data_IF_564021253505
#
_entry.id   IF_564021253505
#
_cell.length_a   1.000
_cell.length_b   1.000
_cell.length_c   1.000
_cell.angle_alpha   90.00
_cell.angle_beta   90.00
_cell.angle_gamma   90.00
#
_symmetry.space_group_name_H-M   'P 1'
#
loop_
_entity.id
_entity.type
_entity.pdbx_description
1 polymer ?
#
# COMPACT_ATOMS: atom_id res chain seq x y z
N UNK A 1 -22.61 1.36 2.94
CA UNK A 1 -23.64 1.91 2.17
C UNK A 1 -22.85 1.54 0.10
N UNK A 2 -24.33 0.64 -0.12
CA UNK A 2 -24.05 -0.07 -1.46
C UNK A 2 -22.88 -1.50 -1.29
N UNK A 3 -23.37 -2.00 -2.33
CA UNK A 3 -22.18 -3.33 -2.95
C UNK A 3 -21.84 -2.86 -3.74
N UNK A 4 -21.52 -4.39 -4.68
CA UNK A 4 -21.01 -4.11 -6.13
C UNK A 4 -22.56 -3.55 -7.29
N UNK A 5 -23.70 -3.95 -6.69
CA UNK A 5 -24.73 -3.67 -7.51
C UNK A 5 -25.08 -2.40 -7.37
N UNK A 6 -24.39 -1.64 -6.29
CA UNK A 6 -24.72 -0.05 -6.58
C UNK A 6 -23.33 0.55 -7.80
N UNK A 7 -22.71 -0.16 -7.20
CA UNK A 7 -21.85 0.58 -8.74
C UNK A 7 -22.39 0.35 -10.12
N UNK A 8 -22.92 -0.92 -10.13
CA UNK A 8 -23.62 -1.12 -11.48
C UNK A 8 -24.80 0.01 -11.65
N UNK A 9 -25.50 -0.05 -10.33
CA UNK A 9 -26.76 0.89 -11.10
C UNK A 9 -26.38 2.25 -10.93
N UNK A 10 -25.09 2.92 -10.52
CA UNK A 10 -24.55 3.89 -10.82
C UNK A 10 -23.92 4.36 -12.31
N UNK A 11 -23.32 2.91 -12.42
CA UNK A 11 -22.84 3.18 -14.01
C UNK A 11 -23.93 3.30 -15.38
N UNK A 12 -25.27 2.40 -14.69
CA UNK A 12 -26.10 2.30 -15.93
C UNK A 12 -27.04 3.86 -15.61
N UNK A 13 -26.83 4.44 -14.65
CA UNK A 13 -27.96 6.08 -15.35
C UNK A 13 -27.45 6.51 -16.25
N UNK A 14 -26.12 6.28 -17.13
CA UNK A 14 -25.56 6.86 -17.92
C UNK A 14 -26.28 6.21 -18.93
N UNK A 15 -27.09 4.98 -19.08
CA UNK A 15 -27.86 4.23 -20.31
C UNK A 15 -29.47 4.66 -20.01
N UNK A 16 -29.36 6.11 -20.96
CA UNK A 16 -30.68 6.37 -21.37
C UNK A 16 -31.31 5.66 -22.38
N UNK A 17 -32.68 6.08 -22.89
CA UNK A 17 -33.97 5.74 -23.59
C UNK A 17 -33.21 5.28 -24.79
N UNK A 18 -33.35 3.74 -25.19
CA UNK A 18 -32.59 3.21 -26.32
C UNK A 18 -31.54 2.19 -26.49
N UNK A 19 -30.70 2.23 -25.17
CA UNK A 19 -29.57 1.65 -24.64
C UNK A 19 -30.22 -0.46 -24.16
N UNK A 20 -29.30 -0.94 -25.23
CA UNK A 20 -29.84 -2.35 -24.70
C UNK A 20 -29.21 -2.51 -23.58
N UNK A 21 -29.74 -3.52 -22.16
CA UNK A 21 -28.58 -4.17 -21.73
C UNK A 21 -27.87 -5.23 -22.19
N UNK A 22 -26.40 -4.62 -22.08
CA UNK A 22 -25.81 -5.69 -23.55
C UNK A 22 -24.52 -6.58 -22.46
N UNK A 23 -24.53 -6.34 -21.06
CA UNK A 23 -23.63 -7.11 -20.39
C UNK A 23 -24.10 -7.38 -19.14
N UNK A 24 -23.72 -8.75 -18.42
CA UNK A 24 -24.17 -8.69 -16.80
C UNK A 24 -22.96 -7.81 -16.14
N UNK A 25 -23.48 -7.77 -14.75
CA UNK A 25 -23.07 -6.70 -13.77
C UNK A 25 -21.32 -6.70 -13.79
N UNK A 26 -21.10 -8.19 -13.86
CA UNK A 26 -19.33 -8.64 -13.54
C UNK A 26 -18.77 -7.79 -14.75
N UNK A 27 -19.30 -8.28 -16.00
CA UNK A 27 -18.41 -7.83 -17.37
C UNK A 27 -18.31 -6.04 -17.12
N UNK A 28 -19.69 -5.71 -16.85
CA UNK A 28 -19.62 -3.84 -16.55
C UNK A 28 -18.74 -3.67 -15.40
N UNK A 29 -18.61 -3.93 -14.10
CA UNK A 29 -17.67 -4.15 -13.43
C UNK A 29 -16.25 -3.71 -13.89
N UNK A 30 -15.96 -5.31 -14.46
CA UNK A 30 -14.45 -5.30 -14.95
C UNK A 30 -14.26 -4.17 -16.39
N UNK A 31 -14.92 -4.16 -16.93
CA UNK A 31 -14.94 -2.78 -17.92
C UNK A 31 -14.64 -1.79 -17.44
N UNK A 32 -15.44 -0.89 -16.67
CA UNK A 32 -15.28 0.37 -15.60
C UNK A 32 -14.32 0.53 -15.14
N UNK A 33 -13.64 -0.91 -14.55
CA UNK A 33 -12.24 -0.68 -13.81
C UNK A 33 -11.51 -0.45 -14.62
N UNK A 34 -11.19 -1.58 -15.88
CA UNK A 34 -10.06 -1.68 -16.28
C UNK A 34 -9.73 -0.22 -17.69
N UNK A 35 -11.19 0.11 -18.01
CA UNK A 35 -11.07 1.26 -18.36
C UNK A 35 -11.08 2.80 -17.70
N UNK A 36 -10.81 2.05 -16.40
CA UNK A 36 -10.43 3.56 -15.32
C UNK A 36 -11.90 4.80 -15.31
N UNK A 37 -13.19 4.10 -15.86
CA UNK A 37 -14.15 4.71 -15.45
C UNK A 37 -14.28 4.27 -13.73
N UNK A 38 -13.79 5.61 -12.99
CA UNK A 38 -14.02 5.85 -11.72
C UNK A 38 -14.96 6.07 -11.04
N UNK A 39 -16.10 6.69 -11.84
CA UNK A 39 -16.89 7.39 -10.61
C UNK A 39 -18.45 6.78 -10.58
N UNK A 40 -18.37 5.14 -11.02
CA UNK A 40 -19.64 4.96 -10.58
C UNK A 40 -18.60 3.84 -9.11
N UNK A 41 -17.89 3.55 -9.44
CA UNK A 41 -17.33 3.12 -7.87
C UNK A 41 -17.15 4.35 -6.23
N UNK A 42 -17.29 5.39 -6.94
CA UNK A 42 -17.40 6.44 -5.88
C UNK A 42 -18.72 6.48 -5.07
N UNK A 43 -19.76 5.99 -5.78
CA UNK A 43 -20.89 5.81 -5.55
C UNK A 43 -21.59 4.88 -4.25
N UNK A 44 -20.12 4.24 -3.81
CA UNK A 44 -20.75 2.88 -2.59
C UNK A 44 -19.54 3.70 -2.24
N UNK A 45 -19.61 3.67 -0.31
CA UNK A 45 -18.89 4.20 0.88
C UNK A 45 -18.56 3.83 2.06
N UNK A 46 -17.68 3.42 1.97
CA UNK A 46 -17.33 2.32 3.99
C UNK A 46 -17.04 3.75 4.80
N UNK A 47 -17.28 3.10 5.90
CA UNK A 47 -17.62 4.04 7.28
C UNK A 47 -16.36 3.12 8.39
N UNK A 48 -15.02 3.13 8.81
CA UNK A 48 -14.70 2.26 9.87
C UNK A 48 -14.43 3.19 10.91
N UNK A 49 -14.57 2.06 12.04
CA UNK A 49 -13.99 2.62 13.41
C UNK A 49 -12.78 2.25 13.73
N UNK A 50 -11.56 2.71 13.06
CA UNK A 50 -10.03 2.16 13.73
C UNK A 50 -9.48 2.67 15.22
N UNK A 51 -8.70 1.93 15.55
CA UNK A 51 -8.48 2.08 16.54
C UNK A 51 -6.48 1.67 16.11
N UNK A 52 -6.25 2.82 16.33
CA UNK A 52 -4.56 2.69 15.29
C UNK A 52 -3.56 3.57 16.27
N UNK A 53 -1.71 2.87 15.84
CA UNK A 53 -0.89 3.99 16.74
C UNK A 53 -0.76 5.31 16.21
N UNK A 54 -0.62 6.89 16.65
CA UNK A 54 -0.37 7.50 15.90
C UNK A 54 0.72 8.07 14.88
N UNK A 55 1.66 6.77 15.10
CA UNK A 55 3.00 6.56 13.98
C UNK A 55 2.20 6.25 12.77
N UNK A 56 1.51 5.23 12.86
CA UNK A 56 0.61 4.35 11.27
C UNK A 56 -0.47 5.22 11.09
N UNK A 57 -1.06 5.82 11.85
CA UNK A 57 -1.94 6.99 11.89
C UNK A 57 -1.71 8.26 11.12
N UNK A 58 -0.24 8.91 10.93
CA UNK A 58 0.47 10.00 10.78
C UNK A 58 0.60 9.28 8.91
N UNK A 59 0.43 8.02 8.74
CA UNK A 59 0.31 7.61 7.27
C UNK A 59 -0.92 7.79 6.18
N UNK A 60 -1.34 6.99 7.35
CA UNK A 60 -3.22 6.91 6.69
C UNK A 60 -4.00 8.39 6.39
N UNK A 61 -3.15 9.53 7.31
CA UNK A 61 -3.94 10.54 7.03
C UNK A 61 -4.02 11.51 5.70
N UNK A 62 -2.38 11.22 5.25
CA UNK A 62 -2.27 11.56 3.89
C UNK A 62 -3.46 11.28 2.94
N UNK A 63 -4.12 10.44 3.04
CA UNK A 63 -5.23 9.96 2.11
C UNK A 63 -6.29 10.80 2.24
N UNK A 64 -6.25 12.13 1.71
CA UNK A 64 -6.86 13.09 2.05
C UNK A 64 -8.47 13.14 1.54
N UNK A 65 -8.66 12.00 0.48
CA UNK A 65 -10.29 12.33 -0.37
C UNK A 65 -11.16 11.38 0.89
N UNK A 66 -10.10 11.25 1.55
CA UNK A 66 -11.55 10.60 3.09
C UNK A 66 -12.06 11.52 4.06
N UNK A 67 -12.75 11.37 4.84
CA UNK A 67 -13.93 11.81 5.94
C UNK A 67 -13.36 11.47 7.40
N UNK A 68 -12.83 12.45 8.06
CA UNK A 68 -11.68 12.04 9.05
C UNK A 68 -12.53 12.24 10.50
N UNK A 69 -12.88 12.13 11.35
CA UNK A 69 -13.17 12.13 12.89
C UNK A 69 -12.34 11.27 13.66
N UNK A 70 -10.92 12.18 14.40
CA UNK A 70 -10.33 11.44 15.43
C UNK A 70 -10.83 11.85 16.77
N UNK A 71 -10.38 10.62 17.90
CA UNK A 71 -10.03 11.15 19.49
C UNK A 71 -9.24 12.52 19.85
N UNK A 72 -9.88 13.32 20.37
CA UNK A 72 -9.25 14.03 20.67
C UNK A 72 -8.32 14.68 22.12
N UNK A 73 -7.55 14.12 22.31
CA UNK A 73 -6.75 14.36 23.54
C UNK A 73 -6.50 15.44 24.45
N UNK A 74 -7.04 16.74 23.63
CA UNK A 74 -7.17 18.02 24.34
C UNK A 74 -8.28 18.00 25.33
N UNK A 75 -9.54 17.09 24.88
CA UNK A 75 -10.91 17.02 25.61
C UNK A 75 -10.75 16.03 26.27
N UNK A 76 -9.98 15.03 25.78
CA UNK A 76 -10.01 13.68 26.64
C UNK A 76 -8.97 12.95 27.29
N UNK A 77 -8.74 12.23 27.93
CA UNK A 77 -7.61 11.35 28.43
C UNK A 77 -7.21 10.50 27.45
N UNK A 78 -5.95 10.64 27.12
CA UNK A 78 -5.47 9.94 26.31
C UNK A 78 -5.53 8.15 26.72
N UNK A 79 -5.66 7.34 25.60
CA UNK A 79 -5.99 5.44 25.68
C UNK A 79 -4.92 5.16 26.52
N UNK A 80 -4.77 4.49 27.59
CA UNK A 80 -4.09 3.66 28.05
C UNK A 80 -3.66 2.70 27.44
N UNK A 81 -2.93 2.50 25.83
CA UNK A 81 -2.44 1.66 25.43
C UNK A 81 -1.28 2.31 24.01
N UNK A 82 -0.08 1.68 24.00
CA UNK A 82 0.79 1.64 23.29
C UNK A 82 0.88 0.56 22.22
N UNK A 83 1.28 0.74 21.15
CA UNK A 83 2.12 -0.67 20.19
C UNK A 83 3.49 -0.55 21.11
N UNK A 84 3.37 -1.90 21.24
CA UNK A 84 4.83 -2.88 21.13
C UNK A 84 5.32 -3.94 20.56
N UNK A 85 6.74 -3.71 20.31
CA UNK A 85 7.33 -4.56 19.11
C UNK A 85 7.85 -5.63 19.51
N UNK A 86 7.42 -7.05 19.23
CA UNK A 86 7.93 -7.90 19.65
C UNK A 86 9.09 -8.58 19.61
N UNK A 87 10.03 -9.32 20.46
CA UNK A 87 11.18 -9.73 20.03
C UNK A 87 11.65 -9.75 19.05
N UNK A 88 11.08 -10.53 18.43
CA UNK A 88 11.33 -11.49 16.75
C UNK A 88 10.68 -10.41 15.45
N UNK A 89 10.11 -9.07 16.22
CA UNK A 89 9.71 -8.14 14.99
C UNK A 89 10.00 -7.13 14.93
N UNK A 90 11.58 -6.96 15.69
CA UNK A 90 12.66 -5.94 15.37
C UNK A 90 13.22 -6.10 13.99
N UNK A 91 13.35 -4.74 13.20
CA UNK A 91 13.75 -5.49 11.78
C UNK A 91 15.49 -4.19 11.68
N UNK A 92 16.03 -5.03 11.17
CA UNK A 92 17.28 -3.73 10.28
C UNK A 92 16.59 -2.98 9.17
N UNK A 93 17.46 -1.78 8.61
CA UNK A 93 16.93 -0.80 8.01
C UNK A 93 17.44 -1.79 6.40
N UNK A 94 16.41 -1.87 5.10
CA UNK A 94 16.65 -2.17 3.79
C UNK A 94 17.83 -1.17 3.08
N UNK A 95 18.44 -2.21 2.99
CA UNK A 95 19.65 -1.29 1.68
C UNK A 95 19.38 -0.34 0.64
N UNK A 96 18.15 -0.86 -0.40
CA UNK A 96 17.80 -0.73 -1.56
C UNK A 96 16.75 0.22 -1.35
N UNK A 97 15.70 0.06 -0.37
CA UNK A 97 14.73 1.18 0.08
C UNK A 97 14.90 1.13 1.10
N UNK A 98 15.45 2.96 1.20
CA UNK A 98 15.50 3.17 2.82
C UNK A 98 14.62 3.77 3.05
N UNK A 99 13.39 3.89 2.85
CA UNK A 99 12.03 3.93 3.36
C UNK A 99 11.77 2.67 4.26
N UNK A 100 11.57 1.44 3.75
CA UNK A 100 11.74 0.20 4.34
C UNK A 100 12.32 -0.58 5.43
N UNK A 101 11.67 -1.62 5.99
CA UNK A 101 13.16 -2.51 7.02
C UNK A 101 13.59 -4.16 6.21
N UNK A 102 14.52 -4.22 6.34
CA UNK A 102 15.23 -5.09 6.35
C UNK A 102 14.85 -6.38 7.09
N UNK A 103 16.03 -7.58 7.39
CA UNK A 103 15.48 -8.83 8.15
C UNK A 103 15.48 -8.55 9.33
N UNK A 104 14.96 -9.19 10.30
CA UNK A 104 14.42 -8.98 11.30
C UNK A 104 15.90 -9.47 11.96
N UNK A 105 15.85 -8.90 13.42
CA UNK A 105 17.19 -8.96 14.54
C UNK A 105 17.72 -10.02 15.29
N UNK A 106 18.37 -10.48 15.59
CA UNK A 106 18.21 -11.66 16.54
C UNK A 106 17.77 -11.29 17.92
N UNK A 107 17.32 -12.61 18.23
CA UNK A 107 15.88 -13.07 19.28
C UNK A 107 16.63 -11.81 20.57
N UNK A 108 17.92 -12.66 21.37
CA UNK A 108 18.41 -12.04 21.85
C UNK A 108 18.65 -10.61 21.99
N UNK A 109 18.83 -9.96 21.48
CA UNK A 109 18.75 -8.23 20.88
C UNK A 109 17.58 -7.89 20.97
N UNK A 110 16.31 -8.58 20.13
CA UNK A 110 14.95 -8.25 20.34
C UNK A 110 14.31 -8.43 21.36
N UNK A 111 15.01 -9.24 22.36
CA UNK A 111 14.28 -9.53 23.94
C UNK A 111 14.76 -8.18 24.99
N UNK A 112 16.11 -7.83 24.61
CA UNK A 112 16.51 -6.76 25.33
C UNK A 112 15.88 -4.94 24.95
N UNK A 113 15.65 -5.01 23.40
CA UNK A 113 14.78 -3.69 23.09
C UNK A 113 13.17 -3.79 23.45
N UNK A 114 12.60 -5.46 23.32
CA UNK A 114 11.21 -4.99 23.49
C UNK A 114 11.05 -4.58 25.44
N UNK A 115 12.11 -5.07 25.96
CA UNK A 115 11.95 -5.28 27.67
C UNK A 115 12.56 -3.77 27.93
N UNK A 116 13.33 -2.69 27.02
CA UNK A 116 13.73 -1.42 27.29
C UNK A 116 12.23 -0.90 26.65
N UNK A 117 11.43 -0.62 25.65
CA UNK A 117 10.66 -0.19 25.16
C UNK A 117 9.54 -0.17 26.50
N UNK A 118 9.25 -1.28 26.57
CA UNK A 118 8.36 -1.55 27.52
C UNK A 118 8.78 -0.32 28.81
N UNK A 119 9.90 -0.22 29.58
CA UNK A 119 10.08 0.56 30.10
C UNK A 119 9.90 1.52 30.29
N UNK A 120 9.87 2.43 29.10
CA UNK A 120 9.80 3.55 28.62
C UNK A 120 8.36 3.92 28.72
N UNK A 121 7.56 3.14 27.73
CA UNK A 121 6.33 3.29 27.82
C UNK A 121 5.70 3.35 29.34
N UNK A 122 5.89 2.60 30.04
CA UNK A 122 5.33 2.63 31.02
C UNK A 122 5.58 3.93 32.11
N UNK A 123 6.84 4.50 32.06
CA UNK A 123 7.43 5.43 32.63
C UNK A 123 6.55 7.01 31.85
N UNK A 124 7.04 6.85 30.41
CA UNK A 124 5.95 7.83 29.71
C UNK A 124 4.54 8.13 30.09
N UNK A 125 3.95 7.19 30.60
CA UNK A 125 2.58 7.51 30.86
C UNK A 125 2.55 7.05 32.54
N UNK A 126 2.86 7.21 33.33
CA UNK A 126 3.21 7.55 34.78
C UNK A 126 3.35 8.91 34.55
N UNK A 127 4.57 10.01 34.04
CA UNK A 127 4.73 10.95 34.07
C UNK A 127 3.52 11.85 33.28
N UNK A 128 3.07 11.23 32.29
CA UNK A 128 1.32 11.81 31.98
C UNK A 128 0.65 11.68 33.01
N UNK A 129 0.28 10.96 33.77
CA UNK A 129 -0.59 10.97 34.81
C UNK A 129 -0.32 11.52 35.95
N UNK A 130 1.13 11.63 36.76
CA UNK A 130 1.08 12.67 37.57
C UNK A 130 1.11 14.31 37.11
N UNK A 131 1.21 14.90 35.62
CA UNK A 131 0.91 15.96 35.54
C UNK A 131 -0.72 15.85 35.64
N UNK A 132 -1.33 15.46 34.90
CA UNK A 132 -3.10 15.31 35.24
C UNK A 132 -3.32 15.07 36.94
N UNK A 133 -2.45 14.82 37.23
CA UNK A 133 -3.34 14.81 38.93
C UNK A 133 -2.46 15.77 39.50
N UNK A 134 -1.36 16.53 39.18
CA UNK A 134 -0.94 18.02 39.34
C UNK A 134 -1.79 18.81 38.69
N UNK A 135 -3.01 18.41 38.02
CA UNK A 135 -3.86 19.69 37.67
C UNK A 135 -3.33 20.38 35.88
N UNK A 136 -2.43 19.52 35.04
CA UNK A 136 -2.03 20.24 34.03
C UNK A 136 -2.74 19.94 33.23
N UNK A 137 -3.22 20.87 32.22
CA UNK A 137 -4.17 20.53 30.89
C UNK A 137 -3.81 20.03 30.24
N UNK A 138 -4.73 18.75 29.54
CA UNK A 138 -4.49 17.62 28.80
C UNK A 138 -3.63 17.67 27.83
N UNK A 139 -3.79 18.63 26.76
CA UNK A 139 -2.95 19.14 25.85
C UNK A 139 -1.70 19.51 26.08
N UNK A 140 -1.21 19.75 26.99
CA UNK A 140 0.06 20.02 27.79
C UNK A 140 0.85 18.63 28.11
N UNK A 141 -0.57 17.88 29.16
CA UNK A 141 0.01 16.71 29.91
C UNK A 141 0.83 15.35 28.75
N UNK A 142 -0.39 15.66 27.62
CA UNK A 142 0.10 14.46 26.76
C UNK A 142 1.33 14.41 26.22
N UNK A 143 2.53 16.02 25.88
CA UNK A 143 3.59 16.27 25.40
C UNK A 143 4.78 14.86 25.06
N UNK A 144 4.77 14.13 26.02
CA UNK A 144 5.71 13.14 26.03
C UNK A 144 5.08 11.36 25.88
N UNK A 145 3.89 11.74 25.46
CA UNK A 145 3.25 10.52 25.03
C UNK A 145 3.63 9.97 23.91
N UNK A 146 4.81 8.67 23.69
CA UNK A 146 5.44 8.40 22.15
C UNK A 146 4.26 8.12 20.67
N UNK A 147 4.39 8.27 19.71
CA UNK A 147 3.95 7.89 18.58
C UNK A 147 3.20 6.47 18.56
N UNK A 148 4.01 5.85 19.52
CA UNK A 148 3.11 4.19 19.28
C UNK A 148 1.83 4.26 20.38
N UNK A 149 1.84 5.67 21.21
CA UNK A 149 0.47 5.50 21.02
C UNK A 149 -1.00 5.87 20.72
N UNK A 150 -2.01 4.34 21.08
CA UNK A 150 -3.20 4.33 20.09
C UNK A 150 -4.29 5.62 20.67
N UNK A 151 -4.52 6.08 19.45
CA UNK A 151 -5.78 6.74 18.95
C UNK A 151 -7.20 6.24 18.26
N UNK A 152 -8.22 6.30 18.36
CA UNK A 152 -9.23 6.10 17.59
C UNK A 152 -9.82 7.19 16.97
N UNK A 153 -10.48 6.25 15.47
CA UNK A 153 -11.11 7.40 14.67
C UNK A 153 -11.88 6.67 13.59
N UNK A 154 -13.10 8.09 13.38
CA UNK A 154 -14.18 7.48 12.48
C UNK A 154 -13.31 7.69 10.67
N UNK A 155 -12.85 6.87 10.04
CA UNK A 155 -12.86 7.17 8.73
C UNK A 155 -13.79 6.65 7.85
N UNK A 156 -14.10 7.80 7.13
CA UNK A 156 -15.25 7.48 5.66
C UNK A 156 -14.92 7.28 4.78
N UNK A 157 -15.06 6.58 3.62
CA UNK A 157 -14.12 6.72 2.57
C UNK A 157 -15.11 6.45 1.03
N UNK A 158 -15.16 6.60 0.09
CA UNK A 158 -15.72 5.94 -0.95
C UNK A 158 -14.95 4.82 -1.75
N UNK A 159 -15.44 3.89 -2.06
CA UNK A 159 -14.53 2.77 -2.50
C UNK A 159 -13.40 2.91 -4.09
N UNK A 160 -13.64 4.34 -4.60
CA UNK A 160 -12.37 4.30 -5.92
C UNK A 160 -11.60 4.74 -4.53
N UNK A 161 -11.67 5.60 -3.60
CA UNK A 161 -10.71 6.27 -3.18
C UNK A 161 -10.12 5.20 -1.92
N UNK A 162 -10.90 4.18 -1.71
CA UNK A 162 -10.46 2.86 -0.76
C UNK A 162 -9.67 2.08 -1.49
N UNK A 163 -9.99 1.78 -2.65
CA UNK A 163 -8.92 0.66 -3.72
C UNK A 163 -7.46 1.58 -4.15
N UNK A 164 -7.64 2.73 -4.18
CA UNK A 164 -6.08 3.61 -3.99
C UNK A 164 -5.58 3.37 -3.01
N UNK A 165 -6.33 3.46 -1.44
CA UNK A 165 -5.85 3.16 -0.62
C UNK A 165 -5.00 1.94 -0.40
N UNK A 166 -5.78 0.86 -0.36
CA UNK A 166 -5.42 -0.29 -0.61
C UNK A 166 -4.29 -0.72 -1.30
N UNK A 167 -4.14 -0.10 -2.61
CA UNK A 167 -3.07 -0.45 -3.97
C UNK A 167 -1.55 0.31 -3.09
N UNK A 168 -1.64 1.32 -2.07
CA UNK A 168 -0.72 1.88 -2.06
C UNK A 168 -0.21 1.14 -0.61
N UNK A 169 -1.05 0.91 0.05
CA UNK A 169 -0.99 0.59 1.42
C UNK A 169 -0.48 -1.13 1.62
N UNK A 170 -1.07 -1.61 0.66
CA UNK A 170 -1.12 -3.44 0.63
C UNK A 170 0.54 -3.47 -0.12
N UNK A 171 1.07 -2.21 -0.29
CA UNK A 171 2.54 -2.81 -1.35
C UNK A 171 3.74 -2.79 -0.26
N UNK A 172 4.37 -3.73 -0.67
CA UNK A 172 5.87 -4.20 0.30
C UNK A 172 6.63 -3.13 0.81
N UNK A 173 6.99 -1.89 0.09
CA UNK A 173 7.32 -1.34 0.58
C UNK A 173 6.76 -0.73 1.61
N UNK A 174 5.68 -0.47 1.59
CA UNK A 174 4.80 0.53 2.45
C UNK A 174 5.07 -0.59 4.16
N UNK A 175 5.18 0.50 5.38
CA UNK A 175 5.12 0.12 6.78
C UNK A 175 4.68 -1.49 7.28
N UNK A 176 4.66 -2.18 7.77
CA UNK A 176 4.43 -3.86 7.91
C UNK A 176 2.88 -3.28 8.52
N UNK A 177 2.87 -2.43 9.60
CA UNK A 177 1.98 -2.06 10.51
C UNK A 177 0.72 -1.74 9.65
N UNK A 178 0.51 -0.65 8.88
CA UNK A 178 -0.09 -0.05 7.83
C UNK A 178 -0.71 -0.94 6.66
N UNK A 179 0.60 -1.87 6.43
CA UNK A 179 0.29 -3.08 5.61
C UNK A 179 -0.78 -4.03 6.44
N UNK A 180 -0.69 -4.37 7.47
CA UNK A 180 -1.75 -5.23 8.27
C UNK A 180 -2.99 -4.42 8.42
N UNK A 181 -3.38 -3.39 8.91
CA UNK A 181 -4.51 -2.82 8.41
C UNK A 181 -5.16 -3.07 6.84
N UNK A 182 -4.17 -2.28 5.88
CA UNK A 182 -4.86 -2.43 4.63
C UNK A 182 -5.33 -3.66 3.94
N UNK A 183 -4.82 -4.57 4.84
CA UNK A 183 -4.85 -6.57 3.90
C UNK A 183 -6.01 -6.77 5.13
N UNK A 184 -6.55 -6.00 6.07
CA UNK A 184 -7.40 -7.21 7.11
C UNK A 184 -8.71 -6.10 6.35
N UNK A 185 -8.70 -4.69 5.80
CA UNK A 185 -9.78 -3.99 5.36
C UNK A 185 -10.18 -4.99 3.85
N UNK A 186 -8.73 -4.82 3.15
CA UNK A 186 -9.05 -5.48 1.90
C UNK A 186 -9.65 -6.89 1.56
N UNK A 187 -9.26 -8.05 2.39
CA UNK A 187 -9.64 -9.42 2.56
C UNK A 187 -10.74 -9.65 3.43
N UNK A 188 -10.92 -9.07 4.24
CA UNK A 188 -11.95 -9.63 5.34
C UNK A 188 -13.39 -8.54 5.29
N UNK A 189 -12.58 -7.73 4.59
CA UNK A 189 -14.28 -6.43 4.25
C UNK A 189 -14.32 -6.28 2.95
N UNK A 190 -13.39 -5.38 2.48
CA UNK A 190 -13.74 -5.18 0.90
C UNK A 190 -14.47 -6.33 0.12
N UNK A 191 -13.48 -7.29 0.32
CA UNK A 191 -13.57 -8.86 -0.88
C UNK A 191 -15.04 -9.48 -0.65
N UNK A 192 -15.71 -9.06 0.59
CA UNK A 192 -16.69 -10.08 1.04
C UNK A 192 -18.19 -8.88 0.49
N UNK A 193 -17.76 -7.64 0.95
CA UNK A 193 -19.23 -6.56 0.11
C UNK A 193 -19.00 -6.14 -1.18
N UNK A 194 -17.76 -6.22 -1.96
CA UNK A 194 -17.56 -6.26 -3.47
C UNK A 194 -16.65 -7.18 -3.92
N UNK A 195 -17.30 -8.15 -4.22
CA UNK A 195 -16.40 -9.32 -4.64
C UNK A 195 -16.16 -9.60 -5.67
N UNK A 196 -16.74 -8.85 -6.63
CA UNK A 196 -16.43 -8.91 -8.12
C UNK A 196 -15.40 -7.26 -8.19
N UNK A 197 -15.85 -6.57 -7.96
CA UNK A 197 -14.93 -5.18 -7.75
C UNK A 197 -13.42 -5.68 -7.03
N UNK A 198 -13.69 -6.12 -6.00
CA UNK A 198 -12.44 -6.81 -5.33
C UNK A 198 -11.08 -7.80 -7.04
N UNK A 199 -11.93 -9.14 -7.25
CA UNK A 199 -11.59 -9.54 -7.80
C UNK A 199 -10.85 -8.73 -9.52
N UNK A 200 -11.52 -8.06 -9.99
CA UNK A 200 -11.12 -6.31 -10.35
C UNK A 200 -10.00 -5.98 -10.54
N UNK A 201 -10.34 -5.24 -9.33
CA UNK A 201 -8.68 -5.04 -8.51
C UNK A 201 -7.75 -5.76 -8.23
N UNK A 202 -7.90 -6.89 -8.11
CA UNK A 202 -7.27 -7.53 -8.20
C UNK A 202 -6.25 -7.72 -9.45
N UNK A 203 -6.97 -7.89 -10.23
CA UNK A 203 -6.49 -8.54 -11.63
C UNK A 203 -6.16 -7.02 -12.24
N UNK A 204 -6.54 -6.04 -12.32
CA UNK A 204 -6.44 -4.98 -13.18
C UNK A 204 -5.34 -3.56 -12.22
N UNK A 205 -5.34 -3.82 -11.46
CA UNK A 205 -4.41 -3.38 -10.63
C UNK A 205 -3.31 -3.85 -9.65
N UNK A 206 -3.31 -4.86 -8.74
CA UNK A 206 -2.43 -5.78 -8.05
C UNK A 206 -1.49 -6.26 -8.95
N UNK A 207 -1.89 -6.99 -9.49
CA UNK A 207 -1.45 -7.98 -10.01
C UNK A 207 -1.07 -7.62 -11.89
N UNK A 208 -1.59 -6.65 -12.12
CA UNK A 208 -0.87 -5.96 -13.60
C UNK A 208 0.45 -5.66 -13.35
N UNK A 209 0.96 -5.85 -14.43
CA UNK A 209 2.26 -5.02 -15.09
C UNK A 209 2.21 -3.94 -16.19
N UNK A 210 2.45 -2.12 -15.62
CA UNK A 210 2.80 -1.63 -16.01
C UNK A 210 3.70 -1.28 -17.20
N UNK A 211 3.58 -1.41 -18.23
CA UNK A 211 4.76 -1.20 -19.35
C UNK A 211 4.57 0.40 -19.36
N UNK A 212 5.72 1.30 -19.39
CA UNK A 212 6.07 2.55 -20.11
C UNK A 212 5.89 2.85 -21.68
N UNK A 213 6.69 3.84 -22.27
CA UNK A 213 6.52 3.58 -23.17
C UNK A 213 7.74 3.14 -23.52
N UNK A 214 8.76 3.50 -22.75
CA UNK A 214 10.38 3.17 -23.23
C UNK A 214 10.87 1.59 -23.40
N UNK A 215 9.83 1.01 -21.50
CA UNK A 215 9.50 -0.55 -21.60
C UNK A 215 9.40 -0.93 -23.10
N UNK A 216 7.68 -0.60 -23.69
CA UNK A 216 7.22 -0.92 -25.20
C UNK A 216 8.68 -1.07 -25.84
N UNK A 217 9.09 0.58 -25.94
CA UNK A 217 10.12 0.64 -27.08
C UNK A 217 11.61 -0.51 -26.74
N UNK A 218 12.02 -0.79 -25.74
CA UNK A 218 12.94 -1.94 -25.50
C UNK A 218 12.38 -3.44 -26.22
N UNK A 219 11.08 -3.57 -25.56
CA UNK A 219 10.66 -4.67 -26.06
C UNK A 219 10.45 -5.55 -27.55
N UNK A 220 10.03 -4.18 -28.32
CA UNK A 220 9.69 -3.63 -29.69
C UNK A 220 11.38 -3.50 -30.35
N UNK A 221 11.95 -3.37 -29.63
CA UNK A 221 13.76 -3.16 -30.44
C UNK A 221 14.02 -4.73 -30.00
N UNK A 222 13.91 -5.76 -28.83
CA UNK A 222 14.38 -6.96 -28.95
C UNK A 222 13.46 -7.50 -29.93
N UNK A 223 12.01 -7.74 -30.04
CA UNK A 223 11.73 -8.41 -30.66
C UNK A 223 12.32 -8.38 -32.53
N UNK A 224 12.87 -7.44 -32.66
CA UNK A 224 13.44 -7.61 -33.84
C UNK A 224 14.37 -8.45 -34.15
N UNK A 225 15.69 -8.31 -33.09
CA UNK A 225 16.71 -9.32 -32.59
C UNK A 225 16.30 -10.35 -32.43
N UNK A 226 17.46 -11.36 -33.09
CA UNK A 226 17.56 -12.74 -33.04
C UNK A 226 17.79 -13.06 -31.87
N UNK A 227 16.57 -13.93 -31.40
CA UNK A 227 17.18 -15.12 -29.85
C UNK A 227 18.29 -16.09 -30.27
N UNK A 228 19.34 -16.17 -29.61
CA UNK A 228 20.35 -16.96 -29.45
C UNK A 228 19.50 -18.47 -29.91
N UNK A 229 19.84 -19.75 -30.85
CA UNK A 229 18.72 -20.75 -31.33
C UNK A 229 18.56 -22.01 -30.38
N UNK A 230 19.39 -21.58 -29.34
CA UNK A 230 18.96 -22.51 -27.96
C UNK A 230 18.77 -21.87 -26.95
N UNK A 231 18.19 -20.26 -26.89
CA UNK A 231 17.94 -19.70 -26.05
C UNK A 231 16.68 -19.30 -25.59
N UNK A 232 15.60 -20.04 -24.67
CA UNK A 232 14.86 -18.87 -24.63
C UNK A 232 14.26 -17.52 -24.50
N UNK A 233 15.42 -16.83 -23.79
CA UNK A 233 15.75 -15.84 -23.18
C UNK A 233 16.48 -14.26 -24.09
N UNK A 234 16.59 -13.98 -24.09
CA UNK A 234 17.65 -12.33 -24.83
C UNK A 234 18.70 -12.74 -23.54
N UNK A 235 20.13 -12.21 -23.83
CA UNK A 235 20.87 -12.00 -23.21
C UNK A 235 20.95 -10.60 -22.04
N UNK A 236 21.80 -10.30 -21.54
CA UNK A 236 21.69 -8.82 -20.77
C UNK A 236 22.69 -7.84 -22.14
N UNK A 237 23.39 -8.31 -23.05
CA UNK A 237 24.31 -7.73 -24.10
C UNK A 237 23.30 -7.36 -25.22
N UNK A 238 21.94 -8.40 -25.25
CA UNK A 238 21.11 -7.93 -26.25
C UNK A 238 20.12 -6.85 -25.37
N UNK A 239 19.48 -6.61 -24.29
CA UNK A 239 19.38 -5.97 -23.50
C UNK A 239 19.79 -4.72 -23.46
N UNK A 240 21.21 -4.70 -23.27
CA UNK A 240 22.17 -3.18 -23.05
C UNK A 240 21.67 -2.91 -24.80
N UNK A 241 22.21 -3.64 -25.42
CA UNK A 241 21.88 -2.61 -26.60
C UNK A 241 20.22 -2.63 -27.55
N UNK A 242 19.32 -3.14 -26.97
CA UNK A 242 18.38 -2.64 -27.16
C UNK A 242 17.48 -1.65 -26.58
N UNK A 243 18.34 -0.98 -25.49
CA UNK A 243 17.59 -0.37 -24.04
C UNK A 243 17.63 1.39 -24.32
N UNK A 244 16.49 1.76 -24.30
CA UNK A 244 16.55 3.03 -24.26
C UNK A 244 17.53 4.00 -24.78
N UNK A 245 17.49 5.06 -25.84
CA UNK A 245 18.77 5.74 -26.41
C UNK A 245 18.77 6.94 -25.12
N UNK A 246 18.12 6.90 -24.37
CA UNK A 246 18.38 8.19 -22.99
C UNK A 246 19.29 7.56 -21.70
N UNK A 247 18.98 6.60 -21.81
CA UNK A 247 19.99 6.39 -20.73
C UNK A 247 21.24 5.49 -21.33
N UNK A 248 21.70 5.66 -22.22
CA UNK A 248 22.76 5.13 -22.64
C UNK A 248 24.02 6.34 -22.08
N UNK A 249 23.72 7.82 -21.98
CA UNK A 249 25.05 8.34 -21.00
C UNK A 249 25.04 8.34 -19.99
N UNK A 250 23.91 7.76 -19.19
CA UNK A 250 23.64 7.41 -17.58
C UNK A 250 24.70 5.91 -17.40
N UNK A 251 25.19 6.43 -15.69
CA UNK A 251 26.20 5.33 -15.62
C UNK A 251 25.45 4.11 -14.82
N UNK A 252 23.97 4.95 -14.39
CA UNK A 252 23.32 4.58 -13.57
C UNK A 252 21.76 4.79 -13.99
N UNK A 253 20.80 4.20 -14.49
CA UNK A 253 18.98 4.56 -14.60
C UNK A 253 18.28 3.67 -14.01
N UNK A 254 17.63 4.17 -13.05
CA UNK A 254 16.43 3.51 -12.56
C UNK A 254 15.23 3.03 -13.30
N UNK A 255 15.20 3.90 -14.17
CA UNK A 255 14.01 3.29 -15.35
C UNK A 255 14.52 1.75 -16.18
N UNK A 256 15.94 1.85 -16.55
CA UNK A 256 16.48 0.72 -17.31
C UNK A 256 16.54 -0.38 -16.37
N UNK A 257 16.93 -0.46 -14.67
CA UNK A 257 16.76 -0.59 -14.03
C UNK A 257 15.69 -1.38 -14.06
N UNK A 258 14.39 -1.11 -13.63
CA UNK A 258 13.29 -1.28 -13.25
C UNK A 258 11.82 -1.65 -14.78
N UNK A 259 12.80 -1.14 -16.43
CA UNK A 259 12.80 -1.93 -17.27
C UNK A 259 13.15 -3.03 -17.39
N UNK A 260 14.31 -3.52 -17.13
CA UNK A 260 15.09 -4.80 -16.83
C UNK A 260 14.60 -5.71 -15.90
N UNK A 261 13.81 -5.37 -14.81
CA UNK A 261 13.35 -5.72 -13.62
C UNK A 261 12.02 -6.23 -14.28
N UNK A 262 11.00 -5.80 -14.78
CA UNK A 262 9.91 -6.16 -15.50
C UNK A 262 10.12 -7.63 -17.11
N UNK A 263 10.98 -7.43 -17.47
CA UNK A 263 11.45 -7.71 -18.57
C UNK A 263 11.72 -9.65 -17.89
N UNK A 264 12.71 -9.23 -16.83
CA UNK A 264 12.88 -10.85 -15.83
C UNK A 264 11.60 -11.38 -15.47
N UNK A 265 10.61 -10.35 -15.12
CA UNK A 265 9.78 -11.00 -14.03
C UNK A 265 8.70 -11.62 -15.50
N UNK A 266 8.57 -10.76 -16.95
CA UNK A 266 7.96 -11.69 -18.01
C UNK A 266 8.63 -12.74 -18.76
N UNK A 267 9.81 -13.26 -18.11
CA UNK A 267 10.49 -14.11 -18.44
C UNK A 267 11.18 -13.99 -20.07
N UNK A 268 11.27 -12.36 -20.54
CA UNK A 268 11.89 -12.39 -21.25
C UNK A 268 13.45 -12.20 -21.11
N UNK A 269 14.61 -11.85 -19.75
CA UNK A 269 15.64 -12.07 -19.68
C UNK A 269 15.75 -12.88 -18.57
N UNK A 270 16.98 -13.65 -18.29
CA UNK A 270 17.66 -14.48 -17.03
C UNK A 270 17.30 -13.63 -15.73
N UNK A 271 16.99 -14.12 -14.79
CA UNK A 271 17.48 -13.59 -13.56
C UNK A 271 18.86 -14.00 -13.31
N UNK A 272 18.82 -12.50 -12.34
CA UNK A 272 20.53 -12.63 -11.93
C UNK A 272 20.96 -13.76 -11.02
N UNK A 273 21.84 -14.99 -11.98
CA UNK A 273 22.54 -15.60 -10.81
C UNK A 273 22.85 -15.02 -9.65
N UNK A 274 22.91 -15.33 -8.84
CA UNK A 274 23.32 -14.52 -7.00
C UNK A 274 24.69 -14.57 -6.96
N UNK A 275 25.69 -14.76 -7.71
CA UNK A 275 27.10 -14.20 -7.36
C UNK A 275 27.69 -12.79 -8.02
N UNK A 276 26.83 -12.00 -8.21
CA UNK A 276 27.51 -10.62 -7.88
C UNK A 276 27.23 -9.67 -6.76
N UNK A 277 27.26 -9.78 -5.89
CA UNK A 277 27.65 -8.72 -4.81
C UNK A 277 26.61 -7.47 -4.62
#
# INVERSE_FOLDING_TARGET
MGDDAAVVQAARVSYGEGTRQRSDDRTLIRYLLRHRHTTPFEMAELKFLIRVPMDCWRQWIRHRTASVNEYSTRYSVAIDSMQTTSPGEWRTQAVQNRQGSGIELPIDLGDKLTAEEHHFQHQARQLYLQRLEAGVAREQARKDLPLSTYTEAYWKIDLHNLLHFLALRSDEHAQAEIRAYAQTIGEQIVAKLFPVAWEAFGDYRVRSLNLTALDVGVIQRLMVRLRPSQSSTWSEEDFLAAQDPSWLPLPRSRERDECRAKLVRLGMLPAESPEAQ
#
